data_IF_756968619489
#
_entry.id   IF_756968619489
#
_cell.length_a   1.000
_cell.length_b   1.000
_cell.length_c   1.000
_cell.angle_alpha   90.00
_cell.angle_beta   90.00
_cell.angle_gamma   90.00
#
_symmetry.space_group_name_H-M   'P 1'
#
loop_
_entity.id
_entity.type
_entity.pdbx_description
1 polymer ?
#
# COMPACT_ATOMS: atom_id res chain seq x y z
N UNK A 1 28.84 102.60 5.99
CA UNK A 1 27.93 101.20 5.32
C UNK A 1 28.43 99.85 4.88
N UNK A 2 29.48 99.60 5.72
CA UNK A 2 30.23 98.23 5.03
C UNK A 2 29.95 97.22 6.26
N UNK A 3 29.45 97.79 7.99
CA UNK A 3 29.04 96.86 8.36
C UNK A 3 27.95 95.71 8.04
N UNK A 4 27.05 96.21 6.97
CA UNK A 4 25.66 95.74 7.12
C UNK A 4 25.79 94.38 5.61
N UNK A 5 26.73 95.15 4.83
CA UNK A 5 26.76 93.72 3.83
C UNK A 5 27.74 92.36 4.27
N UNK A 6 29.00 92.90 5.35
CA UNK A 6 29.20 91.65 6.09
C UNK A 6 27.87 90.68 6.81
N UNK A 7 27.18 91.32 7.67
CA UNK A 7 26.20 90.78 8.35
C UNK A 7 25.63 89.55 7.47
N UNK A 8 24.75 90.30 6.17
CA UNK A 8 24.58 89.66 5.69
C UNK A 8 24.58 88.34 4.61
N UNK A 9 26.28 88.82 4.38
CA UNK A 9 27.09 87.69 3.84
C UNK A 9 27.19 86.40 4.93
N UNK A 10 27.40 86.72 6.11
CA UNK A 10 27.20 85.95 7.12
C UNK A 10 25.91 85.02 7.24
N UNK A 11 24.86 85.81 7.48
CA UNK A 11 23.58 85.14 8.09
C UNK A 11 23.05 84.02 6.54
N UNK A 12 23.45 84.49 5.13
CA UNK A 12 23.31 83.91 3.54
C UNK A 12 24.18 82.64 4.03
N UNK A 13 25.31 82.58 4.36
CA UNK A 13 26.30 81.42 4.56
C UNK A 13 25.55 80.60 5.69
N UNK A 14 25.28 81.11 6.86
CA UNK A 14 24.54 80.59 7.80
C UNK A 14 22.90 79.45 7.21
N UNK A 15 22.13 80.46 6.24
CA UNK A 15 21.34 79.90 6.04
C UNK A 15 21.50 78.61 4.68
N UNK A 16 22.99 78.77 4.06
CA UNK A 16 23.27 77.33 3.54
C UNK A 16 23.77 76.40 4.04
N UNK A 17 24.48 76.57 5.19
CA UNK A 17 24.92 75.56 6.30
C UNK A 17 23.57 74.64 6.82
N UNK A 18 22.87 75.19 6.96
CA UNK A 18 21.62 74.88 7.83
C UNK A 18 20.76 73.91 6.74
N UNK A 19 20.80 74.50 5.94
CA UNK A 19 20.13 73.63 4.54
C UNK A 19 21.14 72.70 4.47
N UNK A 20 22.20 72.15 4.20
CA UNK A 20 23.25 71.24 4.00
C UNK A 20 22.97 70.31 5.12
N UNK A 21 22.70 70.73 6.19
CA UNK A 21 22.63 69.86 7.42
C UNK A 21 21.58 69.44 7.00
N UNK A 22 20.04 69.78 6.96
CA UNK A 22 18.72 69.12 6.51
C UNK A 22 18.90 67.97 5.66
N UNK A 23 19.39 68.37 4.32
CA UNK A 23 19.81 67.21 3.60
C UNK A 23 20.92 66.22 4.42
N UNK A 24 21.58 66.46 4.52
CA UNK A 24 22.41 65.59 5.62
C UNK A 24 21.72 64.60 6.28
N UNK A 25 20.64 65.04 7.41
CA UNK A 25 20.26 64.63 7.88
C UNK A 25 19.00 63.59 7.42
N UNK A 26 18.11 64.40 6.23
CA UNK A 26 17.45 63.28 5.66
C UNK A 26 17.94 62.24 4.89
N UNK A 27 19.47 62.20 4.45
CA UNK A 27 19.92 61.06 3.48
C UNK A 27 20.21 60.05 4.84
N UNK A 28 20.45 60.54 5.81
CA UNK A 28 20.84 59.67 6.98
C UNK A 28 19.19 58.79 7.30
N UNK A 29 18.17 59.57 7.07
CA UNK A 29 16.98 58.98 7.53
C UNK A 29 16.40 58.06 6.49
N UNK A 30 17.24 58.42 5.18
CA UNK A 30 16.32 58.06 4.27
C UNK A 30 17.24 56.60 4.12
N UNK A 31 18.48 56.67 4.28
CA UNK A 31 19.76 55.57 4.17
C UNK A 31 18.86 54.24 5.48
N UNK A 32 18.37 55.01 6.50
CA UNK A 32 18.42 54.18 7.61
C UNK A 32 16.98 53.69 7.22
N UNK A 33 16.37 54.45 6.66
CA UNK A 33 14.59 53.47 6.06
C UNK A 33 14.69 52.59 5.61
N UNK A 34 15.92 52.60 4.11
CA UNK A 34 15.70 52.04 3.18
C UNK A 34 16.30 50.49 3.38
N UNK A 35 17.38 50.69 4.57
CA UNK A 35 18.40 49.51 4.87
C UNK A 35 17.57 48.73 5.90
N UNK A 36 16.17 49.15 6.24
CA UNK A 36 15.21 48.26 7.68
C UNK A 36 14.50 47.52 6.52
N UNK A 37 13.78 48.88 5.37
CA UNK A 37 12.80 47.78 4.65
C UNK A 37 13.97 46.68 3.89
N UNK A 38 14.98 46.70 3.35
CA UNK A 38 15.49 45.84 2.41
C UNK A 38 16.07 44.81 3.50
N UNK A 39 16.63 44.62 4.75
CA UNK A 39 16.62 43.31 5.99
C UNK A 39 15.20 43.19 6.01
N UNK A 40 13.71 43.67 6.21
CA UNK A 40 12.83 42.89 6.87
C UNK A 40 12.66 42.09 5.27
N UNK A 41 12.80 42.19 4.28
CA UNK A 41 12.55 41.60 2.75
C UNK A 41 13.13 40.54 2.79
N UNK A 42 14.48 40.88 3.34
CA UNK A 42 15.28 39.69 3.09
C UNK A 42 15.09 38.58 3.83
N UNK A 43 14.42 38.94 5.40
CA UNK A 43 13.73 37.76 6.59
C UNK A 43 12.44 37.60 5.89
N UNK A 44 11.83 38.08 5.35
CA UNK A 44 10.40 37.63 5.17
C UNK A 44 10.74 36.91 3.75
N UNK A 45 11.74 37.30 2.62
CA UNK A 45 11.95 35.64 1.58
C UNK A 45 12.64 34.51 2.05
N UNK A 46 13.83 34.83 3.04
CA UNK A 46 14.10 33.56 3.84
C UNK A 46 13.21 33.15 4.54
N UNK A 47 12.22 33.54 5.43
CA UNK A 47 11.09 32.96 6.29
C UNK A 47 9.79 31.83 5.65
N UNK A 48 9.91 32.54 4.28
CA UNK A 48 9.43 32.34 2.59
C UNK A 48 9.55 30.82 2.18
N UNK A 49 10.96 30.74 2.07
CA UNK A 49 12.24 29.31 1.65
C UNK A 49 11.65 28.17 2.77
N UNK A 50 12.04 28.71 4.23
CA UNK A 50 12.11 27.79 5.16
C UNK A 50 10.82 27.28 4.96
N UNK A 51 9.58 27.69 5.41
CA UNK A 51 8.12 27.41 4.75
C UNK A 51 7.85 26.45 3.75
N UNK A 52 8.30 26.85 2.61
CA UNK A 52 8.34 26.31 1.60
C UNK A 52 8.91 24.63 1.81
N UNK A 53 10.46 24.85 2.35
CA UNK A 53 11.01 23.55 2.43
C UNK A 53 10.43 23.04 3.85
N UNK A 54 9.24 23.32 4.89
CA UNK A 54 9.04 22.33 5.94
C UNK A 54 7.34 21.61 4.96
N UNK A 55 7.27 23.29 4.83
CA UNK A 55 5.89 22.41 3.27
C UNK A 55 5.92 21.10 2.65
N UNK A 56 7.53 21.09 1.56
CA UNK A 56 7.84 19.73 0.96
C UNK A 56 7.96 18.74 1.82
N UNK A 57 9.07 19.08 2.95
CA UNK A 57 9.05 17.81 3.70
C UNK A 57 8.19 17.18 4.53
N UNK A 58 6.93 18.05 4.81
CA UNK A 58 5.76 17.94 5.64
C UNK A 58 5.28 16.59 4.55
N UNK A 59 5.12 17.07 3.72
CA UNK A 59 4.38 16.23 2.49
C UNK A 59 5.15 15.12 2.13
N UNK A 60 6.61 15.00 2.01
CA UNK A 60 7.41 13.90 1.99
C UNK A 60 6.81 12.79 2.76
N UNK A 61 7.26 13.56 4.07
CA UNK A 61 6.81 12.70 5.29
C UNK A 61 5.10 11.65 5.38
N UNK A 62 4.40 12.45 4.83
CA UNK A 62 2.97 12.11 4.75
C UNK A 62 3.05 11.20 3.47
N UNK A 63 3.77 11.33 2.49
CA UNK A 63 3.10 10.38 1.47
C UNK A 63 4.10 8.83 2.33
N UNK A 64 5.12 9.35 2.29
CA UNK A 64 5.87 7.58 2.92
C UNK A 64 4.91 6.89 3.62
N UNK A 65 4.53 8.03 4.73
CA UNK A 65 3.18 7.28 6.10
C UNK A 65 2.44 6.45 5.16
N UNK A 66 1.61 7.33 4.05
CA UNK A 66 0.76 6.39 3.26
C UNK A 66 1.36 5.27 2.36
N UNK A 67 2.30 5.39 2.14
CA UNK A 67 2.87 4.01 1.57
C UNK A 67 2.89 3.36 2.50
N UNK A 68 3.52 2.66 3.59
CA UNK A 68 3.78 2.01 4.38
C UNK A 68 2.05 1.63 4.91
N UNK A 69 1.52 2.40 4.95
CA UNK A 69 -0.05 1.65 5.94
C UNK A 69 -0.56 1.19 4.36
N UNK A 70 -0.28 1.42 3.13
CA UNK A 70 -0.96 0.45 2.53
C UNK A 70 -0.32 -0.46 1.94
N UNK A 71 0.91 -0.28 2.53
CA UNK A 71 1.77 -1.95 2.36
C UNK A 71 1.34 -2.78 3.07
N UNK A 72 1.52 -2.11 4.66
CA UNK A 72 0.79 -3.05 5.75
C UNK A 72 -0.63 -3.38 5.54
N UNK A 73 -1.74 -2.44 5.05
CA UNK A 73 -2.53 -3.06 5.16
C UNK A 73 -2.80 -4.43 3.85
N UNK A 74 -2.28 -4.42 2.91
CA UNK A 74 -1.94 -5.07 1.83
C UNK A 74 -1.20 -6.69 2.26
N UNK A 75 -0.37 -6.47 3.31
CA UNK A 75 0.20 -7.63 3.94
C UNK A 75 -0.99 -8.22 5.08
N UNK A 76 -1.81 -7.38 5.61
CA UNK A 76 -3.08 -7.92 6.88
C UNK A 76 -4.13 -8.88 5.73
N UNK A 77 -4.14 -7.79 4.34
CA UNK A 77 -5.68 -8.71 3.72
C UNK A 77 -4.97 -10.17 3.23
N UNK A 78 -3.63 -10.07 3.20
CA UNK A 78 -2.56 -11.52 2.38
C UNK A 78 -2.52 -12.50 3.35
N UNK A 79 -3.02 -12.58 4.74
CA UNK A 79 -2.70 -13.03 5.97
C UNK A 79 -3.85 -13.30 6.12
N UNK A 80 -4.97 -12.56 5.79
CA UNK A 80 -6.55 -12.90 6.25
C UNK A 80 -7.27 -14.08 5.46
N UNK A 81 -6.60 -13.39 4.03
CA UNK A 81 -6.98 -14.77 2.67
C UNK A 81 -6.34 -15.80 2.95
N UNK A 82 -5.05 -16.08 3.87
CA UNK A 82 -4.63 -17.05 4.14
C UNK A 82 -5.27 -17.82 5.30
N UNK A 83 -5.57 -16.95 6.57
CA UNK A 83 -6.37 -17.44 7.60
C UNK A 83 -7.79 -18.44 6.94
N UNK A 84 -8.62 -17.34 6.27
CA UNK A 84 -10.09 -18.19 5.62
C UNK A 84 -9.53 -19.10 5.01
N UNK A 85 -8.61 -19.53 3.66
CA UNK A 85 -8.37 -21.07 3.57
C UNK A 85 -8.23 -21.97 4.78
N UNK A 86 -7.82 -21.80 5.55
CA UNK A 86 -6.73 -22.44 6.68
C UNK A 86 -8.11 -23.32 7.41
N UNK A 87 -9.29 -22.13 7.52
CA UNK A 87 -10.74 -22.13 8.05
C UNK A 87 -11.30 -23.36 7.70
N UNK A 88 -11.56 -22.95 5.94
CA UNK A 88 -12.29 -23.68 5.29
C UNK A 88 -11.50 -25.38 5.42
N UNK A 89 -10.26 -25.50 5.15
CA UNK A 89 -9.57 -26.54 5.18
C UNK A 89 -9.83 -27.65 6.61
N UNK A 90 -10.20 -26.57 8.01
CA UNK A 90 -10.26 -27.12 8.68
C UNK A 90 -11.51 -27.53 9.11
N UNK A 91 -12.62 -27.06 8.37
CA UNK A 91 -14.32 -27.42 8.34
C UNK A 91 -14.12 -28.65 7.67
N UNK A 92 -13.52 -28.55 6.58
CA UNK A 92 -13.73 -29.68 5.29
C UNK A 92 -12.95 -31.47 6.50
N UNK A 93 -11.99 -31.03 7.12
CA UNK A 93 -11.47 -32.07 8.04
C UNK A 93 -12.45 -32.69 9.12
N UNK A 94 -12.96 -31.14 9.46
CA UNK A 94 -14.08 -31.90 10.63
C UNK A 94 -15.34 -33.09 10.21
N UNK A 95 -15.89 -32.11 8.96
CA UNK A 95 -16.55 -32.69 8.08
C UNK A 95 -16.52 -34.43 7.43
N UNK A 96 -15.35 -34.66 7.31
CA UNK A 96 -14.37 -35.73 7.17
C UNK A 96 -14.47 -36.60 8.15
N UNK A 97 -13.89 -36.21 9.44
CA UNK A 97 -13.90 -37.17 10.63
C UNK A 97 -15.54 -37.50 11.10
N UNK A 98 -16.35 -36.42 11.04
CA UNK A 98 -17.57 -37.03 11.41
C UNK A 98 -18.10 -38.33 10.57
N UNK A 99 -17.93 -37.65 9.14
CA UNK A 99 -18.32 -39.39 8.32
C UNK A 99 -17.39 -40.50 8.90
N UNK A 100 -16.23 -40.50 8.98
CA UNK A 100 -15.68 -41.39 9.63
C UNK A 100 -16.13 -42.31 10.69
N UNK A 101 -16.77 -41.53 11.57
CA UNK A 101 -16.64 -41.53 12.72
C UNK A 101 -18.27 -42.33 12.72
N UNK A 102 -19.16 -42.16 11.93
CA UNK A 102 -20.30 -42.57 12.01
C UNK A 102 -20.52 -44.32 11.69
N UNK A 103 -21.25 -44.65 12.65
CA UNK A 103 -21.63 -46.30 12.63
C UNK A 103 -22.27 -46.79 11.88
N UNK A 104 -22.26 -47.26 11.08
CA UNK A 104 -23.45 -47.71 9.82
C UNK A 104 -24.08 -49.04 10.14
N UNK A 105 -23.04 -49.84 11.08
CA UNK A 105 -23.75 -51.30 11.73
C UNK A 105 -25.17 -50.52 12.63
N UNK A 106 -25.07 -49.21 13.42
CA UNK A 106 -26.15 -49.10 14.12
C UNK A 106 -27.26 -48.16 13.80
N UNK A 107 -27.32 -47.76 12.14
CA UNK A 107 -28.49 -47.04 11.45
C UNK A 107 -30.04 -48.31 11.08
N UNK A 108 -30.97 -48.14 11.82
CA UNK A 108 -31.84 -49.08 11.64
C UNK A 108 -32.52 -48.90 10.25
N UNK A 109 -32.23 -49.79 9.58
CA UNK A 109 -32.79 -50.13 8.44
C UNK A 109 -33.97 -50.56 7.32
N UNK A 110 -34.90 -50.94 8.88
CA UNK A 110 -36.25 -51.43 8.32
C UNK A 110 -36.34 -52.89 8.37
N UNK A 111 -35.52 -53.31 8.19
CA UNK A 111 -35.31 -54.45 7.54
C UNK A 111 -34.61 -55.88 9.38
N UNK A 112 -35.28 -56.39 9.91
CA UNK A 112 -35.39 -57.11 10.89
C UNK A 112 -34.06 -57.51 11.19
N UNK A 113 -32.63 -57.37 11.75
CA UNK A 113 -31.60 -58.48 11.55
C UNK A 113 -30.70 -57.83 10.50
N UNK A 114 -30.47 -57.07 9.69
CA UNK A 114 -29.64 -55.96 8.71
C UNK A 114 -29.44 -54.91 8.78
N UNK A 115 -28.15 -55.22 9.65
CA UNK A 115 -27.44 -52.90 9.74
C UNK A 115 -27.52 -52.61 8.21
N UNK A 116 -27.05 -51.56 8.08
CA UNK A 116 -26.83 -50.27 7.08
C UNK A 116 -25.91 -50.85 6.27
N UNK A 117 -24.56 -51.40 6.87
CA UNK A 117 -23.72 -51.59 6.58
C UNK A 117 -23.79 -53.34 5.73
N UNK A 118 -24.69 -54.04 6.29
CA UNK A 118 -24.54 -55.44 5.75
C UNK A 118 -25.29 -55.08 4.29
N UNK A 119 -26.20 -54.15 4.13
CA UNK A 119 -27.05 -53.90 3.13
C UNK A 119 -26.43 -52.81 1.65
N UNK A 120 -25.63 -52.14 2.17
CA UNK A 120 -24.36 -51.41 1.49
C UNK A 120 -23.49 -52.41 0.76
N UNK A 121 -23.05 -53.04 1.42
CA UNK A 121 -22.22 -54.75 0.98
C UNK A 121 -22.69 -55.56 0.31
N UNK A 122 -24.18 -55.75 0.15
CA UNK A 122 -24.76 -56.52 -0.10
C UNK A 122 -25.13 -56.15 -1.93
N UNK A 123 -25.77 -55.04 -1.75
CA UNK A 123 -25.61 -54.06 -3.02
C UNK A 123 -24.72 -53.59 -4.27
N UNK A 124 -23.22 -53.67 -3.09
CA UNK A 124 -21.79 -52.90 -3.30
C UNK A 124 -21.40 -54.74 -4.70
N UNK A 125 -21.45 -55.94 -4.31
CA UNK A 125 -21.23 -56.81 -4.55
C UNK A 125 -22.17 -57.37 -5.48
N UNK A 126 -23.70 -56.96 -5.73
CA UNK A 126 -24.82 -57.20 -6.63
C UNK A 126 -24.35 -56.31 -7.82
N UNK A 127 -23.33 -55.05 -7.49
CA UNK A 127 -22.85 -54.02 -8.53
C UNK A 127 -21.84 -55.14 -9.10
N UNK A 128 -21.34 -55.22 -8.68
CA UNK A 128 -19.64 -56.41 -9.17
C UNK A 128 -19.96 -57.39 -9.94
N UNK A 129 -21.13 -57.78 -9.34
CA UNK A 129 -21.69 -59.35 -9.95
C UNK A 129 -22.25 -59.14 -11.52
N UNK A 130 -23.14 -57.55 -11.50
CA UNK A 130 -23.00 -57.41 -12.80
C UNK A 130 -22.26 -56.82 -13.84
N UNK A 131 -21.12 -55.95 -12.98
CA UNK A 131 -20.29 -55.45 -13.91
C UNK A 131 -19.39 -56.91 -14.46
N UNK A 132 -19.56 -58.18 -13.81
CA UNK A 132 -18.32 -58.99 -14.29
C UNK A 132 -19.13 -59.89 -15.32
N UNK A 133 -20.15 -59.39 -15.34
CA UNK A 133 -21.05 -60.53 -16.49
C UNK A 133 -21.24 -59.39 -17.39
N UNK A 134 -20.51 -58.62 -17.95
CA UNK A 134 -20.20 -57.94 -19.58
C UNK A 134 -19.12 -58.76 -20.11
N UNK A 135 -18.48 -59.96 -20.52
CA UNK A 135 -17.78 -60.37 -21.90
C UNK A 135 -18.90 -60.23 -23.13
N UNK A 136 -19.33 -59.17 -23.55
CA UNK A 136 -19.79 -59.62 -24.55
C UNK A 136 -18.69 -58.77 -25.79
N UNK A 137 -17.86 -59.92 -26.58
CA UNK A 137 -17.21 -59.91 -27.74
C UNK A 137 -18.05 -58.81 -28.66
N UNK A 138 -17.44 -57.91 -28.91
CA UNK A 138 -17.56 -57.08 -30.37
C UNK A 138 -15.75 -56.95 -31.44
N UNK A 139 -14.91 -57.96 -31.93
CA UNK A 139 -13.81 -57.75 -32.57
C UNK A 139 -14.74 -56.33 -33.68
N UNK A 140 -13.78 -55.40 -33.59
CA UNK A 140 -13.29 -54.83 -35.18
C UNK A 140 -12.97 -53.64 -34.58
N UNK A 141 -11.42 -53.94 -34.73
CA UNK A 141 -10.57 -52.55 -35.46
C UNK A 141 -10.49 -50.95 -34.54
N UNK A 142 -9.57 -50.47 -34.09
CA UNK A 142 -8.68 -50.02 -34.03
C UNK A 142 -7.77 -49.40 -33.04
N UNK A 143 -6.12 -49.17 -34.09
CA UNK A 143 -5.20 -48.31 -33.85
C UNK A 143 -4.58 -48.31 -32.37
N UNK A 144 -3.50 -49.13 -32.03
CA UNK A 144 -2.37 -48.52 -31.01
C UNK A 144 -2.28 -46.83 -31.28
N UNK A 145 -2.21 -46.03 -30.56
CA UNK A 145 -1.51 -45.43 -29.88
C UNK A 145 -0.81 -45.16 -28.10
N UNK A 146 0.21 -45.73 -28.83
CA UNK A 146 1.16 -45.51 -27.26
C UNK A 146 1.56 -44.11 -27.65
N UNK A 147 1.49 -43.58 -26.34
CA UNK A 147 2.83 -42.03 -26.08
C UNK A 147 1.83 -41.18 -24.33
N UNK A 148 2.24 -41.72 -23.19
CA UNK A 148 3.66 -41.64 -22.52
C UNK A 148 3.50 -40.52 -22.47
N UNK A 149 3.17 -39.59 -20.99
CA UNK A 149 3.15 -38.44 -20.05
C UNK A 149 4.82 -38.49 -20.18
N UNK A 150 4.91 -36.82 -20.87
CA UNK A 150 6.01 -35.93 -20.03
C UNK A 150 5.51 -34.64 -19.55
N UNK A 151 5.57 -34.59 -18.38
CA UNK A 151 5.40 -33.32 -17.60
C UNK A 151 6.50 -32.44 -18.07
N UNK A 152 6.52 -31.21 -18.68
CA UNK A 152 7.90 -30.19 -18.49
C UNK A 152 7.89 -29.73 -16.71
N UNK A 153 9.01 -29.92 -16.38
CA UNK A 153 9.67 -29.35 -15.60
C UNK A 153 10.18 -28.01 -15.35
N UNK A 154 9.81 -26.93 -15.36
CA UNK A 154 10.63 -26.07 -14.64
C UNK A 154 9.77 -25.02 -13.96
N UNK A 155 10.47 -24.37 -13.22
CA UNK A 155 10.11 -23.17 -11.96
C UNK A 155 11.12 -23.11 -11.25
N UNK A 156 12.13 -22.21 -10.75
CA UNK A 156 12.22 -21.00 -11.20
C UNK A 156 13.60 -20.50 -11.30
N UNK A 157 13.67 -19.28 -11.72
CA UNK A 157 14.83 -18.69 -11.55
C UNK A 157 14.53 -17.19 -10.87
N UNK A 158 14.80 -17.39 -9.67
CA UNK A 158 15.09 -15.38 -9.15
C UNK A 158 16.26 -15.48 -9.70
N UNK A 159 15.69 -14.28 -10.01
CA UNK A 159 17.27 -12.90 -10.12
C UNK A 159 16.79 -12.13 -8.93
N UNK A 160 17.71 -11.38 -8.25
CA UNK A 160 17.84 -10.34 -7.48
C UNK A 160 18.50 -9.46 -8.08
N UNK A 161 17.78 -8.21 -8.30
CA UNK A 161 18.34 -7.10 -8.74
C UNK A 161 17.29 -6.23 -8.14
#
# INVERSE_FOLDING_TARGET
>A
MHGGMRKAFRDDRLADDDHRKLLATQDRWDNCYYYNISQLVEEVSRLQQSLQRLQETSAQATARLEEELEARRQHINRLESKLERQRDYDDLKREINALRSVDLSQIPTGEPGKSLEHLLMERSKALQQTESLKPSNTPDALGKSSQRSTLPKSLPIYRYT
#
